data_IF_398473864400
#
_entry.id   IF_398473864400
#
_cell.length_a   1.000
_cell.length_b   1.000
_cell.length_c   1.000
_cell.angle_alpha   90.00
_cell.angle_beta   90.00
_cell.angle_gamma   90.00
#
_symmetry.space_group_name_H-M   'P 1'
#
loop_
_entity.id
_entity.type
_entity.pdbx_description
1 polymer ?
#
# COMPACT_ATOMS: atom_id res chain seq x y z
N UNK A 1 -9.06 -11.76 -22.90
CA UNK A 1 -10.17 -11.96 -21.02
C UNK A 1 -8.64 -11.67 -20.32
N UNK A 2 -8.80 -11.14 -19.07
CA UNK A 2 -7.09 -11.10 -18.45
C UNK A 2 -6.81 -11.76 -17.72
N UNK A 3 -5.66 -12.43 -18.14
CA UNK A 3 -5.19 -13.64 -17.43
C UNK A 3 -4.94 -13.26 -15.70
N UNK A 4 -5.81 -12.31 -15.07
CA UNK A 4 -6.03 -12.74 -13.79
C UNK A 4 -7.23 -13.35 -13.01
N UNK A 5 -6.44 -14.17 -12.13
CA UNK A 5 -7.10 -15.05 -11.27
C UNK A 5 -7.97 -14.07 -9.76
N UNK A 6 -9.35 -13.77 -10.61
CA UNK A 6 -9.88 -12.72 -9.42
C UNK A 6 -10.52 -13.25 -8.44
N UNK A 7 -10.93 -14.73 -8.62
CA UNK A 7 -11.20 -16.07 -7.65
C UNK A 7 -10.49 -16.36 -6.71
N UNK A 8 -9.51 -16.38 -7.03
CA UNK A 8 -7.90 -16.48 -6.39
C UNK A 8 -7.52 -15.49 -5.71
N UNK A 9 -7.89 -14.00 -6.36
CA UNK A 9 -7.91 -13.24 -5.39
C UNK A 9 -8.47 -13.20 -4.39
N UNK A 10 -9.85 -13.23 -4.14
CA UNK A 10 -11.36 -13.18 -3.67
C UNK A 10 -11.27 -14.13 -2.10
N UNK A 11 -10.35 -15.54 -2.50
CA UNK A 11 -9.96 -16.33 -1.61
C UNK A 11 -9.18 -15.83 -1.00
N UNK A 12 -7.52 -15.67 -1.31
CA UNK A 12 -6.52 -14.61 -0.83
C UNK A 12 -7.09 -13.83 0.47
N UNK A 13 -7.89 -13.23 0.06
CA UNK A 13 -8.25 -12.10 0.86
C UNK A 13 -9.27 -12.16 1.84
N UNK A 14 -9.89 -13.58 1.54
CA UNK A 14 -10.94 -14.24 2.29
C UNK A 14 -12.10 -13.02 2.18
N UNK A 15 -12.39 -12.42 0.73
CA UNK A 15 -13.71 -11.58 0.18
C UNK A 15 -14.35 -12.47 -0.32
N UNK A 16 -16.24 -12.71 0.36
CA UNK A 16 -17.11 -13.13 -0.03
C UNK A 16 -18.69 -12.25 -0.35
N UNK A 17 -17.96 -10.97 -0.99
CA UNK A 17 -19.00 -9.69 -1.48
C UNK A 17 -19.46 -9.85 -2.44
N UNK A 18 -20.64 -9.30 -3.39
CA UNK A 18 -20.44 -8.98 -4.53
C UNK A 18 -19.36 -8.94 -5.49
N UNK A 19 -19.10 -9.19 -6.58
CA UNK A 19 -18.61 -8.88 -7.93
C UNK A 19 -19.17 -7.97 -8.70
N UNK A 20 -18.88 -6.30 -8.18
CA UNK A 20 -19.32 -5.53 -9.21
C UNK A 20 -18.26 -4.34 -9.03
N UNK A 21 -18.65 -3.43 -9.52
CA UNK A 21 -17.93 -1.91 -9.74
C UNK A 21 -18.50 -0.86 -9.17
N UNK A 22 -19.04 -1.44 -7.63
CA UNK A 22 -19.61 -0.44 -6.76
C UNK A 22 -18.84 0.06 -5.61
N UNK A 23 -19.12 1.46 -5.15
CA UNK A 23 -18.10 2.21 -3.83
C UNK A 23 -18.33 1.56 -2.78
N UNK A 24 -19.32 0.18 -2.36
CA UNK A 24 -19.27 -0.30 -1.51
C UNK A 24 -18.11 -1.66 -1.79
N UNK A 25 -18.02 -2.09 -3.11
CA UNK A 25 -17.22 -3.23 -3.22
C UNK A 25 -15.89 -2.61 -2.79
N UNK A 26 -15.34 -1.57 -3.75
CA UNK A 26 -14.21 -0.75 -3.88
C UNK A 26 -13.67 -1.02 -2.11
N UNK A 27 -14.62 -0.34 -1.33
CA UNK A 27 -14.07 0.03 0.25
C UNK A 27 -14.26 -1.51 1.32
N UNK A 28 -14.62 -2.50 0.57
CA UNK A 28 -14.79 -3.68 1.42
C UNK A 28 -13.44 -4.47 0.61
N UNK A 29 -13.10 -4.12 -0.37
CA UNK A 29 -11.50 -4.88 -1.14
C UNK A 29 -10.68 -4.04 -0.46
N UNK A 30 -10.64 -3.10 -0.29
CA UNK A 30 -9.67 -1.92 0.55
C UNK A 30 -9.10 -2.13 1.83
N UNK A 31 -10.50 -2.60 2.52
CA UNK A 31 -10.82 -2.48 3.62
C UNK A 31 -9.88 -4.34 4.00
N UNK A 32 -10.00 -5.71 3.19
CA UNK A 32 -9.73 -6.85 3.33
C UNK A 32 -8.59 -7.33 2.96
N UNK A 33 -8.02 -6.30 1.94
CA UNK A 33 -6.53 -6.54 1.46
C UNK A 33 -5.24 -6.59 2.42
N UNK A 34 -5.11 -4.85 2.98
CA UNK A 34 -4.08 -5.76 3.59
C UNK A 34 -4.63 -5.92 5.02
N UNK A 35 -5.08 -6.36 5.23
CA UNK A 35 -5.50 -7.55 6.38
C UNK A 35 -5.04 -9.09 6.52
N UNK A 36 -5.27 -9.50 5.16
CA UNK A 36 -4.97 -10.59 4.21
C UNK A 36 -3.29 -10.48 3.69
N UNK A 37 -2.88 -9.52 3.10
CA UNK A 37 -1.61 -9.86 2.51
C UNK A 37 -0.92 -8.65 3.29
N UNK A 38 0.45 -9.59 4.07
CA UNK A 38 0.91 -8.77 4.68
C UNK A 38 1.90 -7.77 3.91
N UNK A 39 2.46 -6.44 4.42
CA UNK A 39 3.44 -5.40 3.75
C UNK A 39 4.86 -5.95 3.97
N UNK A 40 5.76 -6.46 2.83
CA UNK A 40 6.90 -6.93 3.86
C UNK A 40 7.74 -7.14 2.28
N UNK A 41 9.41 -7.15 2.48
CA UNK A 41 10.40 -6.88 1.79
C UNK A 41 11.58 -7.87 1.71
N UNK A 42 11.19 -9.16 2.30
CA UNK A 42 11.80 -10.11 2.14
C UNK A 42 12.90 -10.66 1.09
N UNK A 43 12.08 -10.61 -0.07
CA UNK A 43 12.70 -10.68 -1.61
C UNK A 43 13.78 -10.30 -1.78
N UNK A 44 13.44 -8.89 -1.49
CA UNK A 44 14.75 -7.71 -1.51
C UNK A 44 15.65 -7.67 -0.72
N UNK A 45 15.16 -7.74 0.43
CA UNK A 45 16.40 -7.80 1.97
C UNK A 45 17.11 -9.65 1.10
N UNK A 46 16.32 -10.44 0.78
CA UNK A 46 17.42 -11.43 0.41
C UNK A 46 18.08 -11.72 -0.42
N UNK A 47 17.82 -10.51 -1.22
CA UNK A 47 18.38 -10.34 -3.05
C UNK A 47 17.67 -11.33 -3.92
N UNK A 48 16.06 -12.02 -3.58
CA UNK A 48 15.73 -12.53 -4.75
C UNK A 48 15.07 -11.54 -5.40
N UNK A 49 14.68 -11.98 -6.79
CA UNK A 49 14.10 -11.20 -7.78
C UNK A 49 12.92 -10.75 -7.40
N UNK A 50 12.27 -8.96 -7.48
CA UNK A 50 11.08 -8.74 -7.49
C UNK A 50 10.53 -8.75 -8.80
N UNK A 51 9.39 -10.33 -9.10
CA UNK A 51 8.60 -10.05 -10.40
C UNK A 51 7.17 -9.27 -10.27
N UNK A 52 7.07 -8.17 -11.53
CA UNK A 52 6.08 -7.42 -11.26
C UNK A 52 5.02 -8.02 -12.57
N UNK A 53 5.42 -8.56 -13.63
CA UNK A 53 4.01 -9.36 -13.82
C UNK A 53 2.80 -10.33 -13.28
N UNK A 54 1.98 -9.97 -14.17
CA UNK A 54 0.65 -10.67 -13.62
C UNK A 54 0.97 -12.08 -12.97
N UNK A 55 1.94 -12.88 -13.97
CA UNK A 55 2.04 -14.33 -13.50
C UNK A 55 3.24 -14.61 -12.15
N UNK A 56 3.83 -13.60 -12.12
CA UNK A 56 4.59 -13.71 -11.17
C UNK A 56 4.35 -13.27 -9.51
N UNK A 57 2.99 -12.05 -10.21
CA UNK A 57 2.59 -11.47 -9.01
C UNK A 57 1.34 -12.64 -8.32
N UNK A 58 0.47 -13.32 -9.24
CA UNK A 58 0.09 -14.27 -8.52
C UNK A 58 0.42 -15.46 -8.17
N UNK A 59 1.34 -15.93 -8.84
CA UNK A 59 2.40 -17.39 -7.97
C UNK A 59 2.50 -16.84 -6.32
N UNK A 60 3.21 -15.50 -6.98
CA UNK A 60 3.72 -15.04 -5.23
C UNK A 60 2.76 -14.95 -4.22
N UNK A 61 1.66 -14.28 -4.56
CA UNK A 61 0.54 -14.00 -3.40
C UNK A 61 -0.44 -15.16 -3.19
N UNK A 62 -0.89 -15.14 -3.89
CA UNK A 62 -2.05 -16.42 -4.55
C UNK A 62 -1.19 -17.74 -3.90
N UNK A 63 -0.53 -18.51 -4.70
CA UNK A 63 0.30 -19.84 -4.29
C UNK A 63 0.83 -19.94 -3.38
N UNK A 64 2.19 -18.99 -3.07
CA UNK A 64 2.68 -19.03 -2.05
C UNK A 64 2.28 -18.55 -0.65
N UNK A 65 1.53 -18.12 -1.00
CA UNK A 65 0.79 -16.98 -0.06
C UNK A 65 1.01 -15.88 0.86
N UNK A 66 2.32 -15.61 0.28
CA UNK A 66 3.18 -13.87 0.28
C UNK A 66 2.77 -12.87 0.38
N UNK A 67 3.44 -11.92 1.14
CA UNK A 67 3.42 -10.33 0.76
C UNK A 67 4.01 -9.78 -0.34
N UNK A 68 4.24 -8.26 -0.04
CA UNK A 68 5.58 -7.65 -0.94
C UNK A 68 5.11 -6.64 -0.01
N UNK A 69 6.00 -5.43 -1.39
CA UNK A 69 5.69 -4.26 -0.62
C UNK A 69 5.06 -2.98 -1.80
N UNK A 70 4.82 -2.18 -2.03
CA UNK A 70 4.31 -1.03 -2.61
C UNK A 70 3.62 -1.52 -4.30
N UNK A 71 4.48 -1.66 -4.96
CA UNK A 71 4.44 -1.81 -6.17
C UNK A 71 3.70 -3.84 -6.31
N UNK A 72 3.91 -4.71 -5.78
CA UNK A 72 3.08 -5.86 -5.70
C UNK A 72 1.65 -5.65 -5.17
N UNK A 73 1.68 -5.28 -4.17
CA UNK A 73 0.18 -4.60 -3.72
C UNK A 73 -0.67 -4.09 -4.44
N UNK A 74 0.06 -2.60 -5.26
CA UNK A 74 -1.03 -2.09 -5.95
C UNK A 74 -1.23 -2.60 -7.47
N UNK A 75 -0.35 -3.01 -7.48
CA UNK A 75 -0.59 -3.84 -8.95
C UNK A 75 -1.90 -4.94 -9.28
N UNK A 76 -1.44 -6.14 -8.03
CA UNK A 76 -2.59 -6.74 -7.83
C UNK A 76 -3.92 -6.27 -7.78
N UNK A 77 -3.81 -4.96 -6.49
CA UNK A 77 -4.82 -4.60 -6.56
C UNK A 77 -5.72 -3.64 -7.46
N UNK A 78 -5.04 -3.45 -8.52
CA UNK A 78 -5.07 -2.57 -10.07
C UNK A 78 -5.55 -3.69 -10.75
N UNK A 79 -5.16 -4.62 -10.53
CA UNK A 79 -5.64 -6.43 -11.63
C UNK A 79 -6.95 -6.46 -11.24
N UNK A 80 -7.17 -6.56 -10.03
CA UNK A 80 -8.55 -7.20 -9.07
C UNK A 80 -9.55 -5.93 -9.86
N UNK A 81 -9.42 -4.80 -9.57
CA UNK A 81 -10.26 -3.66 -9.92
C UNK A 81 -10.94 -3.47 -11.40
N UNK A 82 -9.51 -3.53 -12.34
CA UNK A 82 -9.87 -3.53 -13.45
C UNK A 82 -10.67 -5.07 -13.88
N UNK A 83 -10.33 -5.93 -13.33
CA UNK A 83 -11.17 -7.42 -13.58
C UNK A 83 -12.82 -7.31 -13.10
N UNK A 84 -12.96 -6.15 -12.03
CA UNK A 84 -14.41 -5.85 -11.89
C UNK A 84 -14.89 -5.15 -12.54
N UNK A 85 -14.07 -4.23 -13.31
CA UNK A 85 -14.99 -3.18 -14.60
C UNK A 85 -14.81 -1.92 -14.20
N UNK A 86 -13.79 -1.62 -12.75
CA UNK A 86 -13.58 -0.32 -12.03
C UNK A 86 -12.97 0.31 -12.99
N UNK A 87 -13.19 1.48 -13.96
CA UNK A 87 -11.97 2.67 -14.24
C UNK A 87 -10.63 2.92 -13.54
N UNK A 88 -9.88 2.27 -13.35
CA UNK A 88 -7.76 2.37 -12.80
C UNK A 88 -7.57 2.65 -13.29
N UNK A 89 -6.38 3.52 -12.53
CA UNK A 89 -4.46 3.52 -13.27
C UNK A 89 -3.94 3.44 -12.46
N UNK A 90 -2.84 3.31 -12.80
CA UNK A 90 -1.06 3.85 -12.23
C UNK A 90 -1.19 5.18 -11.63
N UNK A 91 -0.86 5.87 -10.72
CA UNK A 91 0.46 6.97 -10.47
C UNK A 91 1.63 6.71 -9.56
N UNK A 92 2.09 7.10 -9.43
CA UNK A 92 3.92 7.44 -8.56
C UNK A 92 3.53 8.68 -7.82
N UNK A 93 4.38 8.30 -6.17
CA UNK A 93 4.29 9.17 -5.20
C UNK A 93 6.05 9.25 -4.48
N UNK A 94 6.18 10.29 -4.08
CA UNK A 94 7.48 10.79 -3.12
C UNK A 94 7.16 10.41 -1.54
N UNK A 95 7.75 9.74 -1.46
CA UNK A 95 7.99 9.41 0.33
C UNK A 95 8.30 10.13 0.99
N UNK A 96 6.95 10.77 1.79
CA UNK A 96 7.60 12.07 2.84
C UNK A 96 7.81 11.95 4.57
N UNK A 97 7.28 10.13 4.39
CA UNK A 97 7.21 9.97 5.79
C UNK A 97 8.84 9.73 6.46
N UNK A 98 9.26 10.23 7.81
CA UNK A 98 10.18 10.35 8.26
C UNK A 98 11.22 11.22 7.55
N UNK A 99 10.66 11.56 6.35
CA UNK A 99 11.77 13.21 5.61
C UNK A 99 10.53 14.56 6.25
N UNK A 100 11.82 15.88 5.76
CA UNK A 100 11.42 17.24 5.85
C UNK A 100 10.02 17.22 4.94
N UNK A 101 9.26 17.84 4.84
CA UNK A 101 8.09 18.12 4.57
C UNK A 101 8.13 18.54 2.86
N UNK A 102 9.46 19.54 2.87
CA UNK A 102 10.15 20.09 1.77
C UNK A 102 11.22 18.91 0.70
N UNK A 103 11.74 18.13 1.16
CA UNK A 103 12.28 17.26 1.16
C UNK A 103 11.87 16.38 -1.17
N UNK A 104 12.63 16.46 -1.75
CA UNK A 104 13.12 15.78 -2.95
C UNK A 104 13.31 14.32 -3.08
N UNK A 105 12.48 13.79 -2.39
CA UNK A 105 12.64 12.18 -2.34
C UNK A 105 11.98 11.50 -3.77
N UNK A 106 12.99 10.34 -4.69
CA UNK A 106 12.32 9.74 -5.72
C UNK A 106 10.90 9.31 -5.51
N UNK A 107 10.35 9.21 -7.06
CA UNK A 107 9.01 8.48 -7.22
C UNK A 107 8.82 7.53 -6.61
N UNK A 108 9.54 7.11 -5.57
CA UNK A 108 9.39 5.16 -4.96
C UNK A 108 8.39 4.65 -4.55
N UNK A 109 6.91 5.33 -4.52
CA UNK A 109 5.77 4.94 -4.37
C UNK A 109 4.78 4.32 -5.56
N UNK A 110 4.11 3.44 -4.96
CA UNK A 110 3.10 3.63 -6.20
C UNK A 110 1.30 3.09 -5.22
N UNK A 111 0.17 4.21 -6.09
CA UNK A 111 -0.34 4.16 -5.64
C UNK A 111 -1.46 4.11 -7.06
N UNK A 112 -2.86 4.18 -6.42
CA UNK A 112 -4.28 4.04 -7.57
C UNK A 112 -4.80 5.18 -7.48
N UNK A 113 -5.58 5.23 -9.04
CA UNK A 113 -6.42 6.43 -9.50
C UNK A 113 -7.83 5.32 -9.95
N UNK A 114 -8.84 5.97 -8.93
CA UNK A 114 -9.89 5.08 -9.35
C UNK A 114 -10.97 6.19 -10.04
N UNK A 115 -11.55 6.27 -10.63
CA UNK A 115 -13.11 6.93 -11.30
C UNK A 115 -14.42 6.29 -11.16
N UNK A 116 -15.14 6.70 -10.19
CA UNK A 116 -16.48 6.02 -10.07
C UNK A 116 -17.30 7.31 -9.86
N UNK A 117 -18.74 6.61 -10.48
CA UNK A 117 -19.60 7.62 -10.06
C UNK A 117 -19.87 9.03 -10.49
N UNK A 118 -18.56 9.40 -11.89
CA UNK A 118 -18.49 11.13 -11.73
C UNK A 118 -16.97 11.88 -11.11
N UNK A 119 -16.75 10.87 -9.54
CA UNK A 119 -15.59 11.14 -8.72
C UNK A 119 -14.42 10.50 -9.26
N UNK A 120 -13.50 11.42 -8.59
CA UNK A 120 -11.80 10.66 -8.33
C UNK A 120 -11.79 10.01 -7.03
N UNK A 121 -11.29 9.07 -7.32
CA UNK A 121 -10.97 8.31 -5.71
C UNK A 121 -9.20 8.70 -5.61
N UNK A 122 -8.27 8.07 -4.55
CA UNK A 122 -7.16 7.17 -4.99
C UNK A 122 -7.84 6.08 -4.06
N UNK A 123 -6.48 4.71 -4.69
CA UNK A 123 -6.14 3.56 -4.07
C UNK A 123 -4.86 3.79 -3.09
N UNK A 124 -4.86 2.78 -2.34
CA UNK A 124 -3.56 2.27 -1.91
C UNK A 124 -3.27 1.53 -1.03
N UNK A 125 -3.31 0.41 -1.11
CA UNK A 125 -3.44 -0.76 -0.29
C UNK A 125 -1.58 -1.61 0.12
N UNK A 126 -0.65 -0.62 0.08
CA UNK A 126 0.90 -0.67 -0.21
C UNK A 126 1.86 0.06 1.21
N UNK A 127 1.54 0.85 1.05
CA UNK A 127 2.15 1.76 1.62
C UNK A 127 3.37 1.42 2.72
N UNK A 128 2.84 0.71 3.72
CA UNK A 128 3.30 -0.32 4.66
C UNK A 128 2.68 -0.20 6.11
N UNK A 129 3.30 0.59 7.20
CA UNK A 129 2.72 0.90 8.30
C UNK A 129 1.84 1.47 8.53
N UNK A 130 1.69 2.73 7.53
CA UNK A 130 0.47 3.57 7.56
C UNK A 130 -0.48 3.24 6.43
N UNK A 131 -0.44 2.03 5.63
CA UNK A 131 -1.53 1.70 4.74
C UNK A 131 -2.99 1.64 4.97
N UNK A 132 -3.58 2.47 3.87
CA UNK A 132 -4.90 2.81 3.75
C UNK A 132 -5.69 1.79 3.91
N UNK A 133 -6.94 1.81 4.19
CA UNK A 133 -7.57 0.44 4.79
C UNK A 133 -9.54 1.19 4.28
N UNK A 134 -9.13 2.31 2.90
CA UNK A 134 -10.28 2.54 2.68
C UNK A 134 -10.18 3.57 1.19
N UNK A 135 -10.67 3.36 0.25
CA UNK A 135 -10.45 4.95 -0.90
C UNK A 135 -10.75 6.00 -0.19
N UNK A 136 -10.14 7.19 -0.63
CA UNK A 136 -10.31 8.29 -0.56
C UNK A 136 -10.82 8.90 -1.76
N UNK A 137 -11.95 10.12 -1.16
CA UNK A 137 -12.26 11.08 -2.57
C UNK A 137 -11.05 12.16 -2.82
N UNK A 138 -10.66 12.28 -3.89
CA UNK A 138 -9.83 13.01 -4.25
C UNK A 138 -10.37 14.56 -4.30
N UNK A 139 -10.21 14.95 -2.58
CA UNK A 139 -11.26 16.28 -2.71
C UNK A 139 -10.18 16.98 -1.86
N UNK A 140 -9.18 17.91 -1.81
CA UNK A 140 -8.59 18.54 -1.12
C UNK A 140 -9.07 19.51 0.21
N UNK A 141 -8.49 19.31 0.93
CA UNK A 141 -8.86 19.55 2.61
C UNK A 141 -10.07 19.36 3.37
N UNK A 142 -10.74 17.91 2.12
CA UNK A 142 -11.93 17.35 3.11
C UNK A 142 -11.12 16.45 4.20
N UNK A 143 -10.95 16.27 5.30
CA UNK A 143 -10.95 15.12 6.31
C UNK A 143 -11.88 13.93 6.37
N UNK A 144 -11.09 12.75 6.19
CA UNK A 144 -12.01 11.86 5.49
C UNK A 144 -11.85 10.70 6.79
N UNK A 145 -12.99 9.73 7.13
CA UNK A 145 -12.81 8.72 8.10
C UNK A 145 -12.21 7.66 7.43
N UNK A 146 -11.45 6.83 8.09
CA UNK A 146 -11.71 5.13 7.76
C UNK A 146 -11.63 4.63 8.34
N UNK A 147 -11.00 3.03 8.59
CA UNK A 147 -11.46 2.14 9.77
C UNK A 147 -10.68 2.06 10.92
N UNK A 148 -10.03 3.18 10.15
CA UNK A 148 -8.30 2.88 11.10
C UNK A 148 -8.12 4.55 11.19
N UNK A 149 -7.03 5.40 11.01
CA UNK A 149 -6.62 6.85 11.18
C UNK A 149 -7.46 7.80 10.51
N UNK A 150 -7.58 9.09 10.56
CA UNK A 150 -8.38 10.07 9.51
C UNK A 150 -7.25 10.09 8.45
N UNK A 151 -7.57 10.55 7.51
CA UNK A 151 -7.05 11.17 6.43
C UNK A 151 -7.27 12.18 5.74
N UNK A 152 -6.83 12.95 4.94
CA UNK A 152 -6.75 14.08 4.23
C UNK A 152 -5.68 14.16 2.88
N UNK A 153 -6.39 15.24 2.25
CA UNK A 153 -5.45 15.36 0.84
C UNK A 153 -5.60 16.56 1.05
N UNK A 154 -3.97 17.23 0.71
CA UNK A 154 -4.02 18.98 0.95
C UNK A 154 -3.43 18.77 -1.08
N UNK A 155 -3.53 19.91 -1.47
CA UNK A 155 -2.67 20.36 -2.65
C UNK A 155 -1.68 21.41 -2.26
N UNK A 156 -0.93 21.55 -3.21
CA UNK A 156 0.47 22.56 -3.10
C UNK A 156 1.26 22.65 -4.29
N UNK A 157 0.76 23.77 -4.91
CA UNK A 157 1.76 23.75 -5.97
C UNK A 157 1.56 22.15 -7.22
N UNK A 158 0.36 22.46 -7.50
CA UNK A 158 -0.20 21.03 -8.66
C UNK A 158 -0.15 20.14 -7.93
N UNK A 159 0.25 19.80 -6.38
CA UNK A 159 0.52 18.57 -5.98
C UNK A 159 -0.34 17.80 -5.37
N UNK A 160 -0.89 16.69 -4.69
CA UNK A 160 -1.41 16.46 -3.63
C UNK A 160 -0.37 16.02 -2.59
N UNK A 161 -0.69 15.92 -1.15
CA UNK A 161 0.13 15.18 -0.18
C UNK A 161 -1.39 14.24 0.37
N UNK A 162 -0.87 13.20 0.55
CA UNK A 162 -1.32 12.27 1.47
C UNK A 162 -1.50 12.80 3.45
N UNK A 163 -2.05 12.56 3.98
CA UNK A 163 -1.50 13.05 5.57
C UNK A 163 -2.84 11.97 6.76
N UNK A 164 -2.09 11.52 7.18
CA UNK A 164 -2.86 10.82 8.43
C UNK A 164 -2.43 11.90 9.66
N UNK A 165 -3.73 12.08 10.56
CA UNK A 165 -4.04 12.47 11.54
C UNK A 165 -3.42 11.42 13.03
N UNK A 166 -2.35 11.78 13.04
CA UNK A 166 -1.51 10.87 14.54
C UNK A 166 -1.23 11.34 15.53
N UNK A 167 -2.36 11.46 16.52
CA UNK A 167 -1.68 12.05 18.13
C UNK A 167 -1.78 13.22 17.71
N UNK A 168 -3.41 14.07 16.98
CA UNK A 168 -3.71 15.13 16.75
C UNK A 168 -2.62 16.65 15.70
N UNK A 169 -1.64 15.53 15.26
CA UNK A 169 -0.96 15.69 14.06
C UNK A 169 -1.47 15.81 12.64
N UNK A 170 -0.86 16.48 12.22
CA UNK A 170 -1.47 15.96 10.68
C UNK A 170 0.31 15.50 9.83
N UNK A 171 0.46 14.42 9.78
CA UNK A 171 1.70 13.54 9.45
C UNK A 171 1.48 13.28 7.78
N UNK A 172 2.64 13.85 6.89
CA UNK A 172 2.62 13.72 5.38
C UNK A 172 3.00 12.56 5.22
N UNK A 173 2.30 11.13 4.82
CA UNK A 173 3.27 10.02 4.06
C UNK A 173 4.17 10.11 2.69
N UNK A 174 3.28 10.77 1.47
CA UNK A 174 4.10 11.13 0.38
C UNK A 174 3.34 12.19 -0.23
N UNK A 175 3.83 12.56 -1.08
CA UNK A 175 3.45 13.57 -2.21
C UNK A 175 3.06 13.19 -3.46
N UNK A 176 1.72 13.51 -4.46
CA UNK A 176 1.89 12.49 -6.03
C UNK A 176 1.23 14.17 -6.70
N UNK A 177 1.54 13.68 -8.05
CA UNK A 177 0.56 14.15 -9.11
C UNK A 177 0.20 12.93 -10.12
N UNK A 178 -1.36 13.51 -10.80
CA UNK A 178 -1.99 13.05 -11.28
C UNK A 178 -1.24 12.15 -12.72
N UNK A 179 -0.29 12.37 -12.71
CA UNK A 179 0.73 11.54 -14.42
C UNK A 179 0.53 9.92 -14.21
N UNK A 180 -0.25 9.56 -15.05
CA UNK A 180 -0.14 8.25 -15.38
C UNK A 180 1.00 7.50 -15.00
N UNK A 181 1.30 6.42 -14.63
CA UNK A 181 1.91 5.06 -14.75
C UNK A 181 2.08 4.18 -14.87
N UNK A 182 2.76 3.44 -15.55
CA UNK A 182 2.49 1.99 -16.27
C UNK A 182 3.41 1.45 -15.52
N UNK A 183 3.19 -0.19 -15.78
CA UNK A 183 4.32 -1.52 -15.18
C UNK A 183 5.34 -1.03 -15.65
N UNK A 184 6.32 -0.53 -16.40
CA UNK A 184 7.52 -0.28 -16.62
C UNK A 184 7.85 0.57 -15.98
N UNK A 185 7.75 1.82 -15.31
CA UNK A 185 7.77 2.71 -14.83
C UNK A 185 7.66 2.08 -13.14
N UNK A 186 6.99 1.27 -12.96
CA UNK A 186 7.28 0.41 -11.61
C UNK A 186 8.36 -0.26 -11.83
N UNK A 187 9.03 -1.49 -12.55
CA UNK A 187 9.57 -2.08 -12.83
C UNK A 187 10.89 -0.95 -13.15
N UNK A 188 11.23 -0.13 -13.49
CA UNK A 188 12.37 0.56 -13.16
C UNK A 188 12.46 1.08 -11.49
N UNK A 189 11.34 2.02 -11.23
CA UNK A 189 11.42 2.33 -9.75
C UNK A 189 11.83 0.78 -8.95
N UNK A 190 11.06 0.17 -9.06
CA UNK A 190 11.69 -1.72 -7.94
C UNK A 190 12.90 -1.92 -8.36
N UNK A 191 13.33 -1.58 -9.37
CA UNK A 191 14.61 -2.39 -9.62
C UNK A 191 15.87 -1.84 -8.82
N UNK A 192 15.46 -0.08 -8.68
CA UNK A 192 16.62 0.46 -7.64
C UNK A 192 16.32 -0.10 -6.21
N UNK A 193 15.04 -0.04 -5.75
CA UNK A 193 14.51 -0.42 -4.46
C UNK A 193 14.82 -1.64 -3.75
N UNK A 194 14.72 -2.65 -4.98
CA UNK A 194 15.31 -4.39 -4.57
C UNK A 194 16.81 -4.12 -4.75
N UNK A 195 17.35 -3.81 -5.40
CA UNK A 195 19.07 -3.87 -5.97
C UNK A 195 19.76 -3.03 -5.78
N UNK A 196 19.61 -1.90 -5.51
CA UNK A 196 20.64 -0.65 -5.71
C UNK A 196 21.27 -0.44 -4.08
N UNK A 197 22.05 -0.50 -4.08
CA UNK A 197 22.92 -0.72 -2.21
C UNK A 197 22.61 0.27 -1.71
N UNK A 198 22.00 1.54 -1.82
CA UNK A 198 21.59 2.90 -1.30
C UNK A 198 20.27 2.47 -0.67
N UNK A 199 19.46 1.33 -1.58
CA UNK A 199 18.13 0.90 -1.16
C UNK A 199 18.02 0.74 0.39
N UNK A 200 17.36 1.41 1.45
CA UNK A 200 17.09 0.77 2.80
C UNK A 200 16.11 -0.74 2.81
N UNK A 201 15.65 -0.91 1.76
CA UNK A 201 15.32 -2.28 1.40
C UNK A 201 16.03 -3.52 1.48
N UNK A 202 17.36 -3.33 1.07
CA UNK A 202 18.15 -4.59 1.06
C UNK A 202 19.15 -4.56 2.54
N UNK A 203 19.08 -3.39 3.72
CA UNK A 203 19.56 -3.81 4.50
C UNK A 203 18.64 -3.03 5.82
N UNK A 204 16.97 -3.11 5.47
CA UNK A 204 16.15 -3.00 7.06
C UNK A 204 15.13 -4.11 6.57
N UNK A 205 14.98 -4.78 7.45
CA UNK A 205 13.70 -5.39 7.20
C UNK A 205 12.31 -4.67 7.53
N UNK A 206 11.28 -4.37 7.13
CA UNK A 206 9.95 -3.56 6.97
C UNK A 206 9.45 -4.65 6.68
N UNK A 207 7.92 -5.16 7.82
CA UNK A 207 7.10 -5.28 7.54
C UNK A 207 5.81 -4.75 8.26
N UNK A 208 4.66 -4.95 7.75
CA UNK A 208 3.44 -4.50 8.03
C UNK A 208 2.09 -5.27 7.79
N UNK A 209 1.02 -5.30 9.17
CA UNK A 209 -0.13 -5.74 8.57
C UNK A 209 -1.21 -4.75 9.25
N UNK A 210 -2.13 -4.93 8.66
CA UNK A 210 -3.37 -3.79 9.26
C UNK A 210 -4.47 -5.03 9.86
N UNK A 211 -5.27 -5.17 10.83
CA UNK A 211 -6.04 -5.61 11.91
C UNK A 211 -7.49 -5.22 11.75
N UNK A 212 -8.47 -5.67 11.81
CA UNK A 212 -9.25 -4.38 12.35
C UNK A 212 -9.79 -3.73 13.53
N UNK A 213 -8.40 -3.62 14.29
CA UNK A 213 -8.76 -3.29 15.61
C UNK A 213 -7.34 -2.86 16.02
N UNK A 214 -6.20 -3.06 15.42
CA UNK A 214 -4.85 -2.66 15.36
C UNK A 214 -3.66 -2.42 14.10
N UNK A 215 -2.50 -2.01 13.90
CA UNK A 215 -1.30 -1.96 13.02
C UNK A 215 -0.53 -2.97 13.63
N UNK A 216 0.19 -3.63 12.65
CA UNK A 216 1.12 -4.09 13.14
C UNK A 216 2.69 -3.48 12.41
N UNK A 217 3.40 -2.97 12.57
CA UNK A 217 4.45 -2.46 11.81
C UNK A 217 5.94 -3.09 12.76
N UNK A 218 7.19 -3.84 11.80
CA UNK A 218 8.13 -4.11 12.10
C UNK A 218 9.11 -3.47 11.73
N UNK A 219 9.96 -2.89 11.91
CA UNK A 219 11.28 -2.22 11.68
C UNK A 219 12.41 -2.95 12.30
N UNK A 220 13.39 -3.60 11.56
CA UNK A 220 14.17 -4.93 12.23
C UNK A 220 13.80 -5.25 13.02
N UNK A 221 13.87 -5.54 14.73
CA UNK A 221 13.70 -6.18 15.89
C UNK A 221 13.01 -5.44 16.34
N UNK A 222 12.24 -4.49 15.96
CA UNK A 222 11.58 -2.97 16.57
C UNK A 222 10.01 -3.77 16.33
N UNK A 223 9.29 -4.42 17.15
CA UNK A 223 7.90 -4.50 17.01
C UNK A 223 6.99 -3.51 17.16
N UNK A 224 6.08 -2.47 16.65
CA UNK A 224 4.97 -1.89 17.16
C UNK A 224 3.56 -2.53 16.66
N UNK A 225 2.73 -2.32 17.76
CA UNK A 225 1.42 -2.83 18.03
C UNK A 225 0.47 -1.32 17.88
N UNK A 226 -0.32 -0.98 16.90
CA UNK A 226 -0.66 0.43 16.92
C UNK A 226 -1.86 0.27 17.26
N UNK A 227 -2.59 0.15 18.49
CA UNK A 227 -4.02 -0.09 18.80
C UNK A 227 -5.13 1.23 18.01
N UNK A 228 -6.34 0.79 17.47
CA UNK A 228 -7.30 1.46 17.01
C UNK A 228 -7.49 2.60 17.96
N UNK A 229 -7.68 4.15 17.87
CA UNK A 229 -7.76 5.17 19.32
C UNK A 229 -7.56 4.75 20.43
N UNK A 230 -6.30 3.83 20.28
CA UNK A 230 -5.29 3.78 21.56
C UNK A 230 -3.92 3.63 22.01
N UNK A 231 -3.27 3.22 22.83
CA UNK A 231 -1.42 3.28 22.81
C UNK A 231 -0.95 2.73 22.10
N UNK A 232 0.08 3.03 21.36
CA UNK A 232 1.29 2.12 20.85
C UNK A 232 1.91 1.54 21.85
N UNK A 233 2.10 -0.05 21.22
CA UNK A 233 3.56 -0.33 22.11
C UNK A 233 4.29 -1.15 21.73
N UNK A 234 5.86 -1.38 22.03
CA UNK A 234 6.94 -1.01 21.34
C UNK A 234 7.86 -2.51 21.91
N UNK A 235 8.28 -3.45 21.22
CA UNK A 235 8.98 -4.39 21.93
C UNK A 235 10.11 -4.71 20.92
N UNK A 236 11.35 -4.54 21.73
CA UNK A 236 12.63 -5.43 20.98
C UNK A 236 11.74 -7.14 20.85
N UNK A 237 12.83 -7.02 19.93
CA UNK A 237 12.85 -8.74 19.53
C UNK A 237 14.45 -8.64 19.70
N UNK A 238 14.89 -9.84 20.18
CA UNK A 238 15.76 -10.18 20.94
C UNK A 238 16.74 -10.99 20.45
N UNK A 239 16.36 -11.88 19.42
CA UNK A 239 17.18 -13.24 18.19
C UNK A 239 16.70 -13.33 17.28
N UNK A 240 17.83 -13.67 16.32
CA UNK A 240 16.81 -13.84 15.22
C UNK A 240 16.04 -15.01 14.55
N UNK A 241 15.94 -15.73 16.14
CA UNK A 241 14.90 -17.50 16.24
C UNK A 241 13.70 -16.75 16.54
N UNK A 242 13.53 -15.98 17.23
CA UNK A 242 11.97 -15.15 17.38
C UNK A 242 11.65 -14.57 16.54
N UNK A 243 12.58 -13.39 15.68
CA UNK A 243 12.34 -12.51 14.42
C UNK A 243 11.77 -13.92 13.13
N UNK A 244 12.09 -14.86 13.39
CA UNK A 244 11.79 -15.58 12.08
C UNK A 244 10.65 -16.41 11.92
#
# INVERSE_FOLDING_TARGET
MSDFDLDGYFARIGYGGPADASLATLQALHAAHPRAIPFENIDALMGVSVGLDVASLQDKVFRQGRGGYCFEHNLIFMHALDALGFTVSGLAARVLWGQPDDAVTARSHMLLRIELGGRTYIGDVGFGGLTLTAPLLLEPGLEQQTPHETFRLVETGGQFRLQADIGDDWRTLYRFDLSRAYEVDYRVASHFLSTHPSSHFLSTLVAALALPDRRYALRNNRLSTHHARGRSEQREIATAVELA
#
